data_IF_419624934328
#
_entry.id   IF_419624934328
#
_cell.length_a   1.000
_cell.length_b   1.000
_cell.length_c   1.000
_cell.angle_alpha   90.00
_cell.angle_beta   90.00
_cell.angle_gamma   90.00
#
_symmetry.space_group_name_H-M   'P 1'
#
loop_
_entity.id
_entity.type
_entity.pdbx_description
1 polymer ?
#
# COMPACT_ATOMS: atom_id res chain seq x y z
N UNK A 1 11.89 24.55 -16.70
CA UNK A 1 12.41 22.72 -16.72
C UNK A 1 11.67 21.73 -16.70
N UNK A 2 11.07 21.46 -17.80
CA UNK A 2 9.66 20.30 -18.13
C UNK A 2 11.02 18.66 -18.01
N UNK A 3 10.63 18.54 -17.11
CA UNK A 3 10.76 17.19 -16.90
C UNK A 3 9.39 16.36 -16.63
N UNK A 4 8.84 17.04 -17.39
CA UNK A 4 7.04 16.45 -17.32
C UNK A 4 7.43 15.32 -18.46
N UNK A 5 6.46 13.90 -18.14
CA UNK A 5 6.21 12.64 -18.83
C UNK A 5 7.30 12.55 -19.67
N UNK A 6 8.38 11.87 -19.05
CA UNK A 6 9.40 10.84 -19.74
C UNK A 6 8.54 9.71 -19.09
N UNK A 7 8.08 8.51 -19.86
CA UNK A 7 7.68 7.50 -20.10
C UNK A 7 8.97 6.75 -19.95
N UNK A 8 8.86 5.88 -18.69
CA UNK A 8 9.76 4.76 -18.35
C UNK A 8 9.66 3.24 -18.44
N UNK A 9 9.92 2.65 -19.51
CA UNK A 9 9.85 1.15 -19.61
C UNK A 9 10.26 0.42 -18.41
N UNK A 10 9.60 -0.34 -17.73
CA UNK A 10 9.95 -1.96 -17.06
C UNK A 10 9.59 -2.89 -17.40
N UNK A 11 10.39 -3.95 -17.34
CA UNK A 11 9.97 -5.17 -17.51
C UNK A 11 10.75 -5.82 -16.24
N UNK A 12 8.98 -6.72 -16.14
CA UNK A 12 9.14 -7.88 -14.59
C UNK A 12 9.11 -8.84 -15.10
N UNK A 13 9.65 -10.04 -14.70
CA UNK A 13 9.48 -11.40 -14.69
C UNK A 13 8.34 -11.85 -13.52
N UNK A 14 7.22 -12.58 -13.63
CA UNK A 14 5.98 -12.49 -12.67
C UNK A 14 6.25 -14.07 -12.31
N UNK A 15 5.73 -14.55 -11.56
CA UNK A 15 5.71 -16.11 -11.34
C UNK A 15 4.39 -16.64 -11.98
N UNK A 16 4.00 -17.24 -12.35
CA UNK A 16 3.20 -18.17 -13.43
C UNK A 16 2.07 -17.87 -13.11
N UNK A 17 1.61 -18.30 -11.40
CA UNK A 17 0.32 -18.03 -10.83
C UNK A 17 -0.41 -16.63 -10.69
N UNK A 18 0.82 -15.62 -10.74
CA UNK A 18 0.75 -14.06 -10.77
C UNK A 18 0.13 -13.21 -12.13
N UNK A 19 0.80 -13.92 -12.96
CA UNK A 19 1.21 -13.77 -14.73
C UNK A 19 -0.95 -14.18 -14.91
N UNK A 20 -0.96 -15.54 -14.76
CA UNK A 20 -2.45 -16.36 -14.87
C UNK A 20 -3.26 -15.35 -14.63
N UNK A 21 -3.36 -14.62 -13.29
CA UNK A 21 -4.42 -14.10 -12.68
C UNK A 21 -3.99 -12.86 -12.81
N UNK A 22 -3.18 -12.15 -13.40
CA UNK A 22 -3.35 -10.32 -13.71
C UNK A 22 -4.03 -10.75 -15.34
N UNK A 23 -3.81 -12.04 -16.19
CA UNK A 23 -4.20 -12.05 -17.70
C UNK A 23 -5.97 -12.18 -17.34
N UNK A 24 -6.31 -13.40 -16.00
CA UNK A 24 -7.81 -13.50 -15.81
C UNK A 24 -8.32 -11.79 -15.53
N UNK A 25 -7.70 -10.87 -15.00
CA UNK A 25 -8.70 -9.33 -14.54
C UNK A 25 -8.03 -8.93 -15.77
N UNK A 26 -7.31 -8.75 -16.65
CA UNK A 26 -7.40 -8.32 -17.90
C UNK A 26 -8.53 -8.51 -18.76
N UNK A 27 -8.79 -9.53 -19.07
CA UNK A 27 -9.83 -10.74 -19.80
C UNK A 27 -11.38 -9.96 -18.96
N UNK A 28 -11.97 -9.75 -17.77
CA UNK A 28 -12.98 -9.60 -16.75
C UNK A 28 -12.63 -8.11 -17.27
N UNK A 29 -11.78 -7.60 -17.32
CA UNK A 29 -12.04 -5.74 -17.53
C UNK A 29 -11.86 -5.26 -18.76
N UNK A 30 -12.43 -5.78 -19.74
CA UNK A 30 -11.46 -5.91 -21.05
C UNK A 30 -10.29 -4.59 -21.37
N UNK A 31 -9.70 -4.99 -20.61
CA UNK A 31 -8.06 -4.77 -20.68
C UNK A 31 -6.73 -5.21 -21.09
N UNK A 32 -5.64 -4.80 -21.18
CA UNK A 32 -4.47 -5.21 -21.37
C UNK A 32 -3.75 -5.21 -19.95
N UNK A 33 -3.23 -6.68 -19.88
CA UNK A 33 -2.37 -6.93 -19.39
C UNK A 33 -1.35 -6.19 -18.42
N UNK A 34 -1.16 -5.12 -19.21
CA UNK A 34 0.13 -4.18 -18.98
C UNK A 34 -0.89 -2.96 -18.41
N UNK A 35 -1.57 -2.41 -18.36
CA UNK A 35 -2.70 -1.11 -18.02
C UNK A 35 -3.49 -1.81 -16.38
N UNK A 36 -3.42 -3.18 -16.51
CA UNK A 36 -3.94 -4.25 -15.31
C UNK A 36 -2.96 -3.96 -14.51
N UNK A 37 -1.82 -4.12 -14.83
CA UNK A 37 -0.54 -4.27 -14.08
C UNK A 37 -0.08 -2.87 -13.16
N UNK A 38 -0.69 -1.97 -14.14
CA UNK A 38 -0.11 -0.39 -14.01
C UNK A 38 -1.33 -0.09 -12.44
N UNK A 39 -2.22 -0.11 -12.92
CA UNK A 39 -3.47 0.12 -11.98
C UNK A 39 -2.77 -0.61 -10.70
N UNK A 40 -2.81 -1.93 -10.57
CA UNK A 40 -2.56 -2.95 -9.66
C UNK A 40 -1.23 -2.23 -8.82
N UNK A 41 0.11 -1.62 -9.48
CA UNK A 41 0.89 -0.85 -9.10
C UNK A 41 0.59 0.17 -8.13
N UNK A 42 -0.37 0.77 -9.01
CA UNK A 42 -0.39 2.40 -8.14
C UNK A 42 -1.30 1.89 -7.04
N UNK A 43 -2.40 1.24 -6.98
CA UNK A 43 -3.08 0.64 -5.89
C UNK A 43 -2.48 0.51 -4.93
N UNK A 44 -1.31 -0.15 -5.06
CA UNK A 44 -0.57 -0.79 -4.15
C UNK A 44 0.57 0.18 -3.42
N UNK A 45 1.13 1.22 -4.42
CA UNK A 45 2.02 2.33 -3.86
C UNK A 45 0.81 3.08 -3.39
N UNK A 46 -0.60 3.75 -3.49
CA UNK A 46 -1.25 4.61 -2.34
C UNK A 46 -1.66 3.51 -1.44
N UNK A 47 -1.92 2.23 -1.53
CA UNK A 47 -2.18 1.39 -0.39
C UNK A 47 -1.27 1.65 0.77
N UNK A 48 -0.05 1.66 0.38
CA UNK A 48 1.33 1.72 1.22
C UNK A 48 1.60 3.11 1.74
N UNK A 49 1.33 3.84 0.80
CA UNK A 49 1.32 5.38 1.01
C UNK A 49 0.42 5.86 2.37
N UNK A 50 -0.72 5.20 2.33
CA UNK A 50 -1.96 5.26 3.31
C UNK A 50 -1.91 4.51 4.48
N UNK A 51 -1.43 3.31 4.70
CA UNK A 51 -0.49 2.61 5.41
C UNK A 51 0.15 3.88 6.37
N UNK A 52 1.12 3.80 6.03
CA UNK A 52 2.08 4.52 6.30
C UNK A 52 1.59 6.65 6.91
N UNK A 53 0.84 7.15 6.37
CA UNK A 53 -0.03 7.94 6.80
C UNK A 53 -0.81 7.83 8.41
N UNK A 54 -1.73 6.67 8.14
CA UNK A 54 -2.36 6.22 9.43
C UNK A 54 -1.43 5.94 10.22
N UNK A 55 -0.40 5.52 10.42
CA UNK A 55 0.70 4.94 11.15
C UNK A 55 0.92 6.26 11.75
N UNK A 56 1.67 7.55 11.09
CA UNK A 56 2.17 8.63 11.52
C UNK A 56 1.01 9.12 12.35
N UNK A 57 -0.32 9.47 11.95
CA UNK A 57 -1.50 10.19 12.77
C UNK A 57 -1.67 9.29 13.86
N UNK A 58 -1.27 8.39 14.07
CA UNK A 58 -1.56 7.22 15.51
C UNK A 58 -0.41 7.89 16.19
N UNK A 59 1.21 7.97 15.83
CA UNK A 59 2.05 8.19 16.74
C UNK A 59 1.68 9.58 16.75
N UNK A 60 1.09 10.60 16.34
CA UNK A 60 0.94 12.13 16.28
C UNK A 60 -0.14 12.37 17.88
N UNK A 61 -1.12 11.17 17.53
CA UNK A 61 -2.34 11.43 18.74
C UNK A 61 -2.00 10.67 19.81
N UNK A 62 -1.04 9.81 19.66
CA UNK A 62 -0.11 9.29 21.28
C UNK A 62 0.75 10.43 21.68
N UNK A 63 0.84 11.36 21.25
CA UNK A 63 2.05 12.82 21.38
C UNK A 63 1.03 13.99 22.07
N UNK A 64 0.00 14.23 21.41
CA UNK A 64 -0.96 14.85 21.75
C UNK A 64 -2.36 14.34 23.21
N UNK A 65 -2.40 13.10 22.90
CA UNK A 65 -3.01 12.49 23.95
C UNK A 65 -2.99 12.65 25.54
N UNK A 66 -3.86 13.33 26.55
CA UNK A 66 -3.32 13.54 27.64
C UNK A 66 -4.15 12.07 28.53
N UNK A 67 -5.06 11.45 27.81
CA UNK A 67 -6.14 10.60 28.71
C UNK A 67 -4.93 9.23 28.30
N UNK A 68 -4.65 8.33 29.85
CA UNK A 68 -3.87 7.51 30.17
C UNK A 68 -4.34 6.18 30.05
N UNK A 69 -6.17 6.01 29.83
CA UNK A 69 -6.23 5.03 28.89
C UNK A 69 -6.66 4.88 27.57
N UNK A 70 -6.93 5.80 26.47
CA UNK A 70 -6.22 5.94 25.50
C UNK A 70 -5.00 6.40 24.93
N UNK A 71 -4.19 6.32 25.65
CA UNK A 71 -2.56 6.41 25.01
C UNK A 71 -2.36 4.81 25.08
N UNK A 72 -2.43 4.50 26.18
CA UNK A 72 -2.81 2.97 26.08
C UNK A 72 -3.37 1.66 25.22
N UNK A 73 -4.00 2.19 24.43
CA UNK A 73 -5.09 1.68 23.76
C UNK A 73 -4.19 1.95 22.66
N UNK A 74 -4.11 3.12 22.00
CA UNK A 74 -2.61 3.81 20.80
C UNK A 74 -1.40 2.75 20.93
N UNK A 75 -0.94 2.49 22.13
CA UNK A 75 0.15 2.09 21.91
C UNK A 75 0.24 0.70 21.72
N UNK A 76 -1.17 -0.23 22.04
CA UNK A 76 -1.25 -1.70 21.04
C UNK A 76 -1.67 -1.71 19.89
N UNK A 77 -2.27 -0.93 19.79
CA UNK A 77 -2.62 -0.52 18.08
C UNK A 77 -1.30 -0.48 16.92
N UNK A 78 0.07 0.49 17.66
CA UNK A 78 0.97 1.09 17.15
C UNK A 78 1.75 -0.27 16.66
N UNK A 79 1.54 -1.18 18.16
CA UNK A 79 2.58 -1.96 18.36
C UNK A 79 1.97 -3.23 17.34
N UNK A 80 0.50 -3.51 17.04
CA UNK A 80 0.18 -4.24 16.23
C UNK A 80 0.34 -4.13 14.38
N UNK A 81 0.43 -2.52 14.49
CA UNK A 81 1.11 -2.53 13.03
C UNK A 81 2.15 -1.99 12.92
N UNK A 82 3.40 -1.57 13.85
CA UNK A 82 4.67 -2.40 13.67
C UNK A 82 5.31 -3.05 13.69
N UNK A 83 4.97 -3.94 14.37
CA UNK A 83 5.49 -5.70 15.02
C UNK A 83 4.82 -6.69 14.27
N UNK A 84 3.35 -6.31 13.37
CA UNK A 84 2.67 -7.50 13.68
C UNK A 84 2.07 -8.41 14.54
N UNK A 85 1.05 -9.30 14.75
CA UNK A 85 0.76 -10.06 15.85
C UNK A 85 2.27 -10.49 16.36
N UNK A 86 2.27 -10.32 17.50
CA UNK A 86 3.30 -11.21 18.14
C UNK A 86 2.60 -12.25 18.83
N UNK A 87 2.29 -13.74 18.20
CA UNK A 87 2.05 -14.66 18.78
C UNK A 87 3.28 -15.71 19.02
#
# INVERSE_FOLDING_TARGET
METLDKAVRKSVVLPFRTAERVSALAKSQHSTADRVLLDLIEAGLRSKDAEKQHYLDMVEQLSVSTDPAARQQLKQDLARLTFGTTT
#
